data_IF_003224546796
#
_entry.id   IF_003224546796
#
_cell.length_a   1.000
_cell.length_b   1.000
_cell.length_c   1.000
_cell.angle_alpha   90.00
_cell.angle_beta   90.00
_cell.angle_gamma   90.00
#
_symmetry.space_group_name_H-M   'P 1'
#
loop_
_entity.id
_entity.type
_entity.pdbx_description
1 polymer ?
#
# COMPACT_ATOMS: atom_id res chain seq x y z
N UNK A 1 -29.40 9.47 -0.47
CA UNK A 1 -27.62 9.38 -1.28
C UNK A 1 -26.97 8.74 -0.11
N UNK A 2 -26.78 7.51 -0.11
CA UNK A 2 -25.69 6.33 0.35
C UNK A 2 -24.50 6.62 0.66
N UNK A 3 -24.62 6.99 2.25
CA UNK A 3 -23.12 7.15 2.97
C UNK A 3 -22.88 6.04 3.32
N UNK A 4 -21.70 5.48 2.83
CA UNK A 4 -21.10 4.14 3.46
C UNK A 4 -19.82 4.45 3.63
N UNK A 5 -19.05 5.43 3.89
CA UNK A 5 -17.98 5.18 4.20
C UNK A 5 -17.48 5.13 6.08
N UNK A 6 -17.68 3.60 6.47
CA UNK A 6 -17.70 3.72 7.30
C UNK A 6 -15.58 2.88 7.73
N UNK A 7 -14.72 3.67 7.97
CA UNK A 7 -13.45 2.90 7.65
C UNK A 7 -12.48 2.04 8.66
N UNK A 8 -13.07 1.26 9.23
CA UNK A 8 -12.53 0.39 10.47
C UNK A 8 -12.44 -1.60 9.58
N UNK A 9 -13.07 -1.66 8.62
CA UNK A 9 -13.06 -2.78 7.95
C UNK A 9 -11.29 -3.02 7.28
N UNK A 10 -10.69 -1.72 6.91
CA UNK A 10 -9.53 -2.33 5.96
C UNK A 10 -8.51 -3.08 6.46
N UNK A 11 -8.16 -2.77 8.30
CA UNK A 11 -6.66 -3.53 8.62
C UNK A 11 -6.65 -4.80 8.50
N UNK A 12 -7.44 -5.98 8.71
CA UNK A 12 -7.74 -7.19 8.88
C UNK A 12 -7.35 -7.97 7.64
N UNK A 13 -8.49 -7.44 6.61
CA UNK A 13 -8.49 -7.57 5.31
C UNK A 13 -7.02 -7.80 4.65
N UNK A 14 -6.40 -6.29 4.24
CA UNK A 14 -5.55 -6.04 3.23
C UNK A 14 -4.15 -6.90 3.74
N UNK A 15 -3.88 -7.27 4.84
CA UNK A 15 -2.81 -8.11 5.28
C UNK A 15 -2.62 -9.61 4.43
N UNK A 16 -3.88 -9.82 5.09
CA UNK A 16 -4.18 -11.06 4.33
C UNK A 16 -4.04 -11.43 2.47
N UNK A 17 -4.62 -10.21 1.88
CA UNK A 17 -4.86 -9.80 1.06
C UNK A 17 -3.39 -9.82 0.33
N UNK A 18 -2.59 -9.06 0.94
CA UNK A 18 -1.05 -8.80 0.44
C UNK A 18 -0.10 -9.78 0.59
N UNK A 19 -0.04 -10.64 1.53
CA UNK A 19 0.30 -11.83 1.72
C UNK A 19 0.37 -12.94 0.53
N UNK A 20 -1.22 -13.02 0.65
CA UNK A 20 -2.08 -13.46 -0.92
C UNK A 20 -1.14 -12.59 -2.74
N UNK A 21 -1.01 -11.65 -2.31
CA UNK A 21 -0.36 -11.03 -3.28
C UNK A 21 1.22 -11.38 -3.62
N UNK A 22 1.70 -11.12 -2.78
CA UNK A 22 3.30 -11.43 -2.56
C UNK A 22 3.47 -12.85 -2.97
N UNK A 23 2.75 -13.79 -2.55
CA UNK A 23 2.66 -15.17 -2.79
C UNK A 23 2.20 -15.87 -4.45
N UNK A 24 1.79 -14.73 -5.07
CA UNK A 24 1.40 -14.84 -6.32
C UNK A 24 2.55 -14.47 -7.50
N UNK A 25 3.58 -13.97 -7.02
CA UNK A 25 4.27 -13.43 -7.94
C UNK A 25 5.74 -13.36 -7.42
N UNK A 26 6.83 -12.89 -8.12
CA UNK A 26 7.97 -12.49 -8.11
C UNK A 26 8.60 -11.38 -7.24
N UNK A 27 9.50 -11.79 -6.62
CA UNK A 27 10.34 -11.05 -5.73
C UNK A 27 10.16 -9.40 -6.12
N UNK A 28 10.94 -9.24 -7.92
CA UNK A 28 10.91 -8.26 -8.10
C UNK A 28 9.35 -7.89 -8.74
N UNK A 29 8.54 -8.16 -9.09
CA UNK A 29 6.96 -7.89 -9.33
C UNK A 29 6.31 -7.52 -8.10
N UNK A 30 6.76 -7.99 -6.88
CA UNK A 30 5.92 -7.22 -5.54
C UNK A 30 6.78 -6.11 -5.72
N UNK A 31 8.20 -6.03 -5.35
CA UNK A 31 8.25 -4.54 -5.18
C UNK A 31 8.46 -3.70 -6.12
N UNK A 32 7.77 -4.26 -6.92
CA UNK A 32 7.22 -3.14 -8.01
C UNK A 32 5.91 -2.98 -8.53
N UNK A 33 4.93 -3.73 -7.70
CA UNK A 33 3.61 -3.14 -7.19
C UNK A 33 3.60 -2.45 -5.83
N UNK A 34 4.23 -2.59 -4.75
CA UNK A 34 4.50 -1.79 -4.02
C UNK A 34 4.56 -0.31 -3.93
N UNK A 35 6.13 -0.17 -4.57
CA UNK A 35 6.28 0.90 -5.88
C UNK A 35 5.46 1.23 -6.66
N UNK A 36 4.55 0.79 -7.34
CA UNK A 36 3.75 1.88 -8.03
C UNK A 36 2.43 2.29 -7.09
N UNK A 37 2.35 1.43 -6.16
CA UNK A 37 0.78 1.48 -5.27
C UNK A 37 1.56 3.01 -4.32
N UNK A 38 2.47 3.01 -3.46
CA UNK A 38 2.93 4.05 -3.41
C UNK A 38 2.91 5.18 -4.13
N UNK A 39 3.56 5.25 -5.27
CA UNK A 39 3.21 6.50 -6.51
C UNK A 39 1.84 6.82 -6.78
N UNK A 40 1.02 5.71 -6.96
CA UNK A 40 -0.26 5.99 -6.92
C UNK A 40 -1.02 6.94 -6.10
N UNK A 41 -0.47 6.89 -5.05
CA UNK A 41 -1.22 7.66 -3.45
C UNK A 41 -0.90 8.86 -3.16
N UNK A 42 0.68 9.16 -3.72
CA UNK A 42 1.31 10.36 -3.92
C UNK A 42 1.09 11.38 -4.67
N UNK A 43 0.33 10.56 -6.17
CA UNK A 43 -0.51 11.70 -6.90
C UNK A 43 -1.99 11.92 -6.60
N UNK A 44 -2.35 10.96 -6.38
CA UNK A 44 -3.96 11.14 -5.37
C UNK A 44 -3.84 11.90 -4.59
N UNK A 45 -3.02 12.23 -3.62
CA UNK A 45 -3.23 13.16 -2.44
C UNK A 45 -3.25 14.59 -3.26
N UNK A 46 -2.65 15.03 -4.21
CA UNK A 46 -2.71 15.96 -4.63
C UNK A 46 -4.17 16.52 -5.71
N UNK A 47 -4.60 15.64 -5.96
CA UNK A 47 -6.34 15.98 -6.20
C UNK A 47 -7.13 16.15 -5.63
N UNK A 48 -6.88 15.35 -4.41
CA UNK A 48 -8.08 15.35 -3.45
C UNK A 48 -7.78 16.49 -2.55
N UNK A 49 -8.98 17.11 -2.02
CA UNK A 49 -8.88 18.55 -1.24
C UNK A 49 -9.27 17.42 0.41
N UNK A 50 -9.81 16.85 0.50
CA UNK A 50 -10.56 16.69 1.37
C UNK A 50 -9.76 15.10 2.66
N UNK A 51 -8.69 13.80 2.00
CA UNK A 51 -8.58 12.60 2.11
C UNK A 51 -7.22 12.90 1.77
N UNK A 52 -6.40 14.04 1.50
CA UNK A 52 -5.23 14.15 1.81
C UNK A 52 -4.19 13.22 2.58
N UNK A 53 -4.05 13.83 4.02
CA UNK A 53 -3.46 12.80 4.92
C UNK A 53 -3.67 11.52 4.71
N UNK A 54 -4.96 10.96 4.58
CA UNK A 54 -5.12 9.20 4.51
C UNK A 54 -4.64 8.73 3.35
N UNK A 55 -4.09 9.23 2.35
CA UNK A 55 -3.27 8.82 1.10
C UNK A 55 -1.63 9.09 1.10
N UNK A 56 -1.62 10.14 2.10
CA UNK A 56 -0.15 10.00 2.49
C UNK A 56 0.00 8.91 3.60
N UNK A 57 -0.62 8.50 4.05
CA UNK A 57 -0.46 7.30 5.36
C UNK A 57 -0.62 5.93 4.61
N UNK A 58 -1.31 6.12 3.22
CA UNK A 58 -1.44 4.59 2.37
C UNK A 58 -0.38 4.73 1.99
N UNK A 59 0.63 5.86 1.46
CA UNK A 59 1.94 5.48 0.44
C UNK A 59 2.64 5.51 1.61
N UNK A 60 2.82 5.91 2.65
CA UNK A 60 3.48 5.73 3.97
C UNK A 60 4.19 3.99 4.35
N UNK A 61 2.78 3.84 4.27
CA UNK A 61 2.52 1.93 4.52
C UNK A 61 3.26 1.16 3.00
N UNK A 62 2.96 1.11 2.04
CA UNK A 62 3.25 0.74 0.90
C UNK A 62 5.12 1.04 1.32
N UNK A 63 5.63 2.14 1.30
CA UNK A 63 6.81 2.63 1.44
C UNK A 63 7.62 1.70 2.26
N UNK A 64 7.05 1.84 3.45
CA UNK A 64 7.41 0.59 4.53
C UNK A 64 7.69 -0.42 3.80
N UNK A 65 6.89 -1.33 3.83
CA UNK A 65 6.84 -2.64 3.58
C UNK A 65 8.04 -2.58 2.16
N UNK A 66 8.24 -1.91 0.92
CA UNK A 66 9.27 -2.11 0.50
C UNK A 66 10.33 -1.80 0.60
N UNK A 67 10.55 -1.06 1.84
CA UNK A 67 11.85 -0.82 2.71
C UNK A 67 12.30 -2.49 3.35
N UNK A 68 11.01 -2.84 3.82
CA UNK A 68 10.68 -4.00 4.68
C UNK A 68 11.84 -5.22 3.67
N UNK A 69 11.25 -5.17 2.51
CA UNK A 69 11.52 -6.06 1.04
C UNK A 69 12.95 -5.77 0.81
N UNK A 70 13.17 -4.92 0.70
CA UNK A 70 14.73 -4.70 -0.09
C UNK A 70 15.72 -4.74 1.28
N UNK A 71 15.18 -4.49 2.64
CA UNK A 71 16.29 -4.98 3.58
C UNK A 71 16.44 -6.70 3.58
N UNK A 72 15.13 -6.95 3.62
CA UNK A 72 15.19 -8.42 3.97
C UNK A 72 16.41 -9.44 2.40
N UNK A 73 16.01 -8.93 1.45
CA UNK A 73 16.83 -9.54 0.59
C UNK A 73 18.11 -9.16 0.36
N UNK A 74 18.90 -8.10 1.85
CA UNK A 74 20.47 -7.85 1.81
C UNK A 74 20.75 -8.74 2.61
N UNK A 75 19.85 -9.80 3.47
CA UNK A 75 20.35 -10.61 4.31
C UNK A 75 20.02 -12.30 3.55
N UNK A 76 20.72 -12.04 2.73
CA UNK A 76 20.96 -14.00 2.47
C UNK A 76 22.33 -14.17 1.98
#
# INVERSE_FOLDING_TARGET
MLDAINPNHYKSGDMQCIDSIKASMSEEAYRGYLKGSAQKYLWRYEDKHENQSEDLKKAEWFLKKLIEEVNNAGVS
#
